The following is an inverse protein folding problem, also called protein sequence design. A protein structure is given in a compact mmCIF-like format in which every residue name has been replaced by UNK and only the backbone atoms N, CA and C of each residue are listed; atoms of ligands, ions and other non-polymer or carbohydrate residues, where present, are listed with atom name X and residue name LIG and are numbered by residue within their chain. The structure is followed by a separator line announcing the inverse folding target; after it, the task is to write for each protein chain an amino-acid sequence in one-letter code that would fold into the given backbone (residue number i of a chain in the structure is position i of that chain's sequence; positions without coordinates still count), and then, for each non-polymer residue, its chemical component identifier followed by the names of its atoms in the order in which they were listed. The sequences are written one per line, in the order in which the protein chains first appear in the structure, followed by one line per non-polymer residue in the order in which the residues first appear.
data_IF_876763801424
#
_entry.id   IF_876763801424
#
_cell.length_a   1.000
_cell.length_b   1.000
_cell.length_c   1.000
_cell.angle_alpha   90.00
_cell.angle_beta   90.00
_cell.angle_gamma   90.00
#
_symmetry.space_group_name_H-M   'P 1'
#
loop_
_entity.id
_entity.type
_entity.pdbx_description
1 polymer ?
#
# COMPACT_ATOMS: atom_id res chain seq x y z
N UNK A 1 6.33 16.02 8.71
CA UNK A 1 5.24 17.04 9.50
C UNK A 1 4.08 16.28 9.40
N UNK A 2 2.78 15.88 10.76
CA UNK A 2 1.92 15.13 10.64
C UNK A 2 0.82 15.32 10.07
N UNK A 3 0.81 16.33 9.54
CA UNK A 3 -0.20 17.08 8.44
C UNK A 3 -0.04 17.05 7.06
N UNK A 4 1.06 16.75 6.33
CA UNK A 4 1.62 16.41 5.39
C UNK A 4 0.95 14.65 4.93
N UNK A 5 1.34 13.92 6.29
CA UNK A 5 0.87 12.61 6.01
C UNK A 5 -0.36 12.16 5.90
N UNK A 6 -0.81 12.79 7.00
CA UNK A 6 -2.37 12.78 7.37
C UNK A 6 -3.69 12.51 6.45
N UNK A 7 -3.76 13.81 5.69
CA UNK A 7 -4.26 13.91 4.73
C UNK A 7 -4.07 14.18 3.16
N UNK A 8 -2.59 15.02 3.11
CA UNK A 8 -2.40 15.08 1.51
C UNK A 8 -1.85 14.49 1.34
N UNK A 9 -1.05 13.29 1.12
CA UNK A 9 -0.34 12.31 0.48
C UNK A 9 -1.54 11.34 0.02
N UNK A 10 -2.52 11.03 0.99
CA UNK A 10 -3.62 10.12 0.66
C UNK A 10 -4.58 11.02 -0.93
N UNK A 11 -4.52 11.92 -0.82
CA UNK A 11 -5.77 12.70 -1.51
C UNK A 11 -4.46 12.82 -3.22
N UNK A 12 -3.32 13.19 -3.06
CA UNK A 12 -2.45 12.77 -4.53
C UNK A 12 -2.38 11.35 -4.66
N UNK A 13 -2.54 10.33 -3.26
CA UNK A 13 -2.32 9.23 -4.01
C UNK A 13 -3.84 8.90 -5.28
N UNK A 14 -4.67 9.28 -4.66
CA UNK A 14 -6.30 9.56 -5.11
C UNK A 14 -6.23 9.94 -6.74
N UNK A 15 -5.48 10.64 -6.74
CA UNK A 15 -5.58 12.07 -7.79
C UNK A 15 -4.35 11.94 -8.72
N UNK A 16 -3.80 10.68 -8.36
CA UNK A 16 -1.84 10.86 -9.43
C UNK A 16 -1.68 10.73 -10.75
N UNK A 17 -3.27 10.39 -10.97
CA UNK A 17 -2.70 10.47 -12.60
C UNK A 17 -3.21 11.64 -13.59
N UNK A 18 -3.58 12.43 -12.89
CA UNK A 18 -3.38 13.81 -13.00
C UNK A 18 -3.06 14.69 -12.92
N UNK A 19 -1.37 14.54 -11.89
CA UNK A 19 -0.23 15.15 -12.02
C UNK A 19 0.18 15.05 -13.15
N UNK A 20 -0.03 16.56 -13.60
CA UNK A 20 0.94 17.22 -14.63
C UNK A 20 2.60 17.19 -14.52
N UNK A 21 3.43 17.37 -13.58
CA UNK A 21 4.88 17.51 -13.46
C UNK A 21 5.38 16.17 -13.24
N UNK A 22 5.69 15.38 -14.33
CA UNK A 22 6.86 14.09 -14.09
C UNK A 22 7.29 13.59 -12.96
N UNK A 23 8.12 14.85 -12.15
CA UNK A 23 9.02 14.77 -10.98
C UNK A 23 7.88 14.64 -9.81
N UNK A 24 6.89 15.63 -9.77
CA UNK A 24 5.95 15.52 -8.93
C UNK A 24 5.12 13.85 -8.98
N UNK A 25 4.82 13.45 -10.00
CA UNK A 25 4.20 12.04 -10.38
C UNK A 25 5.09 10.91 -9.92
N UNK A 26 6.35 11.01 -9.69
CA UNK A 26 7.14 10.00 -10.05
C UNK A 26 7.33 9.96 -7.80
N UNK A 27 7.38 11.13 -7.59
CA UNK A 27 7.62 11.15 -5.69
C UNK A 27 6.18 10.55 -5.54
N UNK A 28 4.92 10.62 -6.06
CA UNK A 28 3.64 10.27 -5.44
C UNK A 28 3.92 8.43 -5.72
N UNK A 29 4.27 8.22 -7.14
CA UNK A 29 4.22 6.93 -7.71
C UNK A 29 5.08 5.86 -6.25
N UNK A 30 6.62 6.63 -6.23
CA UNK A 30 6.87 5.93 -4.83
C UNK A 30 6.52 6.19 -3.53
N UNK A 31 5.70 7.34 -3.08
CA UNK A 31 5.22 6.72 -1.81
C UNK A 31 3.57 5.65 -2.06
N UNK A 32 3.53 5.85 -3.29
CA UNK A 32 2.06 4.50 -3.10
C UNK A 32 2.93 3.35 -3.07
N UNK A 33 4.27 2.87 -3.72
CA UNK A 33 5.01 1.92 -3.99
C UNK A 33 5.28 1.36 -2.50
N UNK A 34 6.08 2.58 -1.64
CA UNK A 34 6.25 1.75 -0.45
C UNK A 34 5.07 1.81 0.83
N UNK A 35 4.37 1.86 0.34
CA UNK A 35 2.80 1.62 0.99
C UNK A 35 2.27 0.33 0.38
N UNK A 36 2.46 -0.63 -0.59
CA UNK A 36 2.43 -1.47 -0.88
C UNK A 36 3.20 -2.72 -0.58
N UNK A 37 4.75 -2.13 0.02
CA UNK A 37 5.93 -3.29 0.71
C UNK A 37 5.67 -3.27 1.78
N UNK A 38 5.21 -1.80 2.55
CA UNK A 38 4.77 -2.17 4.42
C UNK A 38 3.83 -0.99 4.49
N UNK A 39 2.76 -1.53 5.22
CA UNK A 39 1.32 -0.91 5.59
C UNK A 39 1.76 0.33 6.59
N UNK A 40 3.19 0.32 7.33
CA UNK A 40 3.21 0.89 8.40
C UNK A 40 4.03 2.92 7.37
N UNK A 41 4.03 2.98 6.00
CA UNK A 41 4.16 3.96 5.44
C UNK A 41 2.72 4.40 4.98
N UNK A 42 1.75 3.59 5.18
CA UNK A 42 0.57 4.58 5.07
C UNK A 42 -0.35 4.75 6.20
N UNK A 43 -0.01 5.86 7.00
CA UNK A 43 -0.50 5.67 8.34
C UNK A 43 -1.11 6.10 8.07
N UNK A 44 -2.87 6.03 7.11
CA UNK A 44 -4.35 5.77 7.43
C UNK A 44 -4.87 4.76 7.20
N UNK A 45 -3.98 3.86 6.43
CA UNK A 45 -4.52 2.27 6.42
C UNK A 45 -3.46 1.67 7.91
N UNK A 46 -2.72 1.83 7.97
CA UNK A 46 -2.40 1.76 8.86
C UNK A 46 -3.32 1.72 10.20
N UNK A 47 -3.54 2.39 11.00
CA UNK A 47 -4.54 3.01 11.73
C UNK A 47 -5.69 2.05 11.61
N UNK A 48 -6.28 1.51 10.37
CA UNK A 48 -7.73 1.36 10.10
C UNK A 48 -6.99 -0.34 10.80
N UNK A 49 -5.65 -0.82 9.93
CA UNK A 49 -6.05 -2.60 10.16
C UNK A 49 -4.78 -2.57 11.75
N UNK A 50 -4.58 -1.93 12.65
CA UNK A 50 -3.38 -1.89 13.09
C UNK A 50 -4.14 -2.80 14.20
N UNK A 51 -5.30 -2.88 14.76
CA UNK A 51 -5.72 -4.18 15.52
C UNK A 51 -5.60 -5.44 14.81
N UNK A 52 -6.27 -5.71 13.30
CA UNK A 52 -6.14 -6.42 12.58
C UNK A 52 -4.67 -6.51 12.30
N UNK A 53 -3.71 -6.34 12.72
CA UNK A 53 -2.31 -6.64 12.51
C UNK A 53 -2.10 -7.31 13.71
N UNK A 54 -2.43 -6.43 14.36
CA UNK A 54 -1.62 -7.33 16.16
C UNK A 54 -2.73 -8.86 16.35
N UNK A 55 -3.50 -8.84 15.56
CA UNK A 55 -4.50 -10.17 15.97
C UNK A 55 -4.07 -11.10 15.42
N UNK A 56 -3.84 -10.58 13.54
CA UNK A 56 -4.14 -12.20 13.07
C UNK A 56 -2.65 -12.34 12.50
N UNK A 57 -1.65 -11.01 12.51
CA UNK A 57 -0.63 -11.22 12.01
C UNK A 57 0.90 -10.55 12.55
N UNK A 58 0.76 -10.75 14.09
CA UNK A 58 1.76 -10.25 14.31
C UNK A 58 3.19 -10.56 14.29
N UNK A 59 3.04 -11.98 14.26
CA UNK A 59 3.96 -12.56 13.56
C UNK A 59 4.85 -12.41 12.40
N UNK A 60 4.00 -11.81 11.16
CA UNK A 60 4.28 -11.60 10.59
C UNK A 60 5.55 -10.40 10.22
N UNK A 61 6.76 -10.49 9.53
CA UNK A 61 7.71 -9.68 9.35
C UNK A 61 7.38 -8.59 8.37
N UNK A 62 7.55 -7.23 8.59
CA UNK A 62 6.44 -6.39 7.58
C UNK A 62 7.74 -5.96 6.61
N UNK A 63 7.71 -5.60 5.51
CA UNK A 63 8.01 -5.38 4.26
C UNK A 63 7.35 -6.31 2.92
N UNK A 64 7.72 -6.10 2.16
CA UNK A 64 7.28 -7.14 1.13
C UNK A 64 6.32 -7.34 0.47
N UNK A 65 5.51 -6.71 1.16
CA UNK A 65 3.86 -7.09 1.36
C UNK A 65 3.36 -7.32 2.16
N UNK A 66 4.11 -8.36 3.21
CA UNK A 66 3.75 -9.92 3.56
C UNK A 66 3.07 -9.82 4.64
N UNK A 67 2.84 -8.11 4.66
CA UNK A 67 1.39 -8.18 5.89
C UNK A 67 0.38 -8.03 5.46
N UNK A 68 -0.17 -7.38 4.34
CA UNK A 68 -1.03 -7.10 3.11
C UNK A 68 -1.77 -8.64 2.88
N UNK A 69 -0.46 -8.99 2.18
CA UNK A 69 -0.90 -10.89 2.04
C UNK A 69 -1.43 -11.38 3.27
N UNK A 70 -1.09 -11.07 4.53
CA UNK A 70 -1.59 -12.08 5.72
C UNK A 70 -2.82 -11.70 6.18
N UNK A 71 -3.01 -10.28 5.67
CA UNK A 71 -4.45 -9.19 6.40
C UNK A 71 -5.40 -10.05 5.30
N UNK A 72 -5.25 -10.52 3.89
CA UNK A 72 -5.64 -11.01 2.72
C UNK A 72 -6.23 -12.51 3.12
N UNK A 73 -5.39 -12.92 3.63
CA UNK A 73 -5.73 -14.21 3.83
C UNK A 73 -7.19 -14.49 4.89
N UNK A 74 -6.76 -13.36 5.74
CA UNK A 74 -7.88 -13.21 6.91
C UNK A 74 -9.29 -12.22 6.42
N UNK A 75 -9.49 -12.33 5.34
CA UNK A 75 -10.73 -10.98 4.95
C UNK A 75 -11.76 -10.78 4.93
N UNK A 76 -12.29 -12.29 4.89
CA UNK A 76 -13.39 -12.06 5.79
C UNK A 76 -13.91 -12.08 7.50
N UNK A 77 -12.76 -12.15 8.57
CA UNK A 77 -12.54 -11.75 9.79
C UNK A 77 -11.90 -10.47 9.86
N UNK A 78 -11.24 -9.48 9.14
CA UNK A 78 -11.05 -8.26 9.54
C UNK A 78 -12.10 -7.38 9.43
N UNK A 79 -11.87 -6.35 10.52
CA UNK A 79 -12.70 -5.56 10.47
C UNK A 79 -12.74 -4.41 9.01
N UNK A 80 -13.73 -4.10 9.52
CA UNK A 80 -14.72 -3.65 8.07
C UNK A 80 -13.49 -2.48 7.26
N UNK A 81 -13.30 -1.53 8.85
CA UNK A 81 -12.07 -0.47 8.08
C UNK A 81 -10.95 -0.82 7.54
N UNK A 82 -10.30 -2.03 8.17
CA UNK A 82 -9.47 -3.08 7.00
C UNK A 82 -9.42 -3.59 6.20
N UNK A 83 -10.94 -3.89 5.94
CA UNK A 83 -11.02 -4.65 5.13
C UNK A 83 -11.34 -4.18 3.74
N UNK A 84 -12.05 -2.65 3.92
CA UNK A 84 -12.05 -1.45 2.64
C UNK A 84 -10.42 -1.25 2.28
N UNK A 85 -9.38 -0.60 3.52
CA UNK A 85 -8.47 -0.39 3.12
C UNK A 85 -7.61 -0.99 2.26
N UNK A 86 -7.35 -3.07 2.82
CA UNK A 86 -6.97 -3.86 1.82
C UNK A 86 -7.09 -4.25 0.32
N UNK A 87 -8.47 -3.99 0.31
CA UNK A 87 -9.37 -3.59 -0.90
C UNK A 87 -8.82 -2.88 -1.80
N UNK A 88 -8.59 -1.67 -1.19
CA UNK A 88 -8.08 -0.49 -2.39
C UNK A 88 -6.37 -0.57 -2.24
N UNK A 89 -5.56 -1.60 -1.57
CA UNK A 89 -4.46 -2.12 -1.87
C UNK A 89 -4.15 -2.68 -2.75
N UNK A 90 -4.94 -3.56 -3.14
CA UNK A 90 -5.85 -4.85 -4.26
C UNK A 90 -5.80 -4.38 -5.30
N UNK A 91 -6.37 -3.13 -5.35
CA UNK A 91 -6.65 -2.68 -6.64
C UNK A 91 -5.39 -2.05 -7.10
N UNK A 92 -4.53 -1.28 -6.25
CA UNK A 92 -3.22 -0.45 -6.40
C UNK A 92 -2.75 -1.64 -7.34
N UNK A 93 -2.08 -2.65 -6.21
CA UNK A 93 -1.43 -3.85 -7.15
C UNK A 93 -1.76 -4.69 -8.24
N UNK A 94 -3.11 -4.74 -8.78
CA UNK A 94 -3.84 -5.24 -9.90
C UNK A 94 -3.50 -4.08 -10.83
N UNK A 95 -3.71 -2.85 -11.01
CA UNK A 95 -3.70 -1.88 -11.77
C UNK A 95 -2.01 -1.57 -12.36
N UNK A 96 -0.72 -1.61 -11.47
CA UNK A 96 0.26 -1.95 -11.91
C UNK A 96 1.34 -2.14 -11.36
N UNK A 97 1.70 -3.29 -12.07
CA UNK A 97 2.97 -4.62 -11.68
C UNK A 97 4.08 -4.02 -10.75
N UNK A 98 4.55 -2.52 -10.74
CA UNK A 98 5.21 -2.06 -10.37
C UNK A 98 4.94 -1.75 -8.97
N UNK A 99 3.69 -1.68 -8.43
CA UNK A 99 3.29 -1.50 -7.28
C UNK A 99 2.80 -3.20 -6.56
N UNK A 100 2.86 -3.97 -7.20
CA UNK A 100 2.68 -5.28 -7.02
C UNK A 100 3.75 -5.34 -5.93
N UNK A 101 4.45 -6.05 -4.84
CA UNK A 101 6.15 -6.30 -4.24
C UNK A 101 6.38 -7.66 -4.65
N UNK A 102 5.69 -8.80 -4.72
CA UNK A 102 6.57 -10.23 -5.23
C UNK A 102 6.29 -10.16 -6.72
N UNK A 103 5.28 -9.69 -7.57
CA UNK A 103 5.39 -9.53 -9.25
C UNK A 103 6.70 -7.89 -9.76
N UNK A 104 6.81 -6.85 -9.03
CA UNK A 104 8.09 -5.90 -9.15
C UNK A 104 9.25 -6.82 -8.82
N UNK A 105 9.25 -7.85 -7.78
CA UNK A 105 10.53 -8.55 -7.40
C UNK A 105 11.05 -9.46 -8.54
N UNK A 106 9.93 -10.20 -9.01
CA UNK A 106 10.25 -11.51 -9.90
C UNK A 106 10.73 -10.41 -11.29
N UNK A 107 9.44 -9.76 -11.85
CA UNK A 107 10.02 -8.59 -12.98
C UNK A 107 10.66 -7.31 -13.40
N UNK A 108 11.51 -7.11 -12.09
CA UNK A 108 12.06 -6.16 -12.21
C UNK A 108 12.84 -5.91 -13.44
N UNK A 109 13.81 -6.65 -14.12
CA UNK A 109 14.41 -6.90 -14.74
C UNK A 109 14.27 -6.89 -16.07
N UNK A 110 13.01 -7.90 -16.21
CA UNK A 110 12.38 -7.62 -17.63
C UNK A 110 11.43 -6.66 -17.76
N UNK A 111 10.91 -6.30 -17.34
CA UNK A 111 9.81 -4.51 -17.33
C UNK A 111 11.34 -3.81 -17.94
N UNK A 112 12.96 -3.68 -17.92
CA UNK A 112 13.65 -2.55 -18.01
C UNK A 112 12.92 -1.65 -17.03
N UNK A 113 12.78 -1.33 -15.90
CA UNK A 113 12.97 -0.87 -14.21
C UNK A 113 13.68 -0.80 -13.52
#
# INVERSE_FOLDING_TARGET
DPSLSGQILPCLRKNHARIGTPACKREVFRYIKQGTYNIKFMSNNYKACMGDVLHFCSDVRHGQGRVHECLMRHRSELSKGCALAEMEIQKVQATDIRTHPKAYSLCKHTLNL
#
